data_IF_737008271583
#
_entry.id   IF_737008271583
#
_cell.length_a   1.000
_cell.length_b   1.000
_cell.length_c   1.000
_cell.angle_alpha   90.00
_cell.angle_beta   90.00
_cell.angle_gamma   90.00
#
_symmetry.space_group_name_H-M   'P 1'
#
loop_
_entity.id
_entity.type
_entity.pdbx_description
1 polymer ?
#
# COMPACT_ATOMS: atom_id res chain seq x y z
N UNK A 1 -49.05 4.92 -23.83
CA UNK A 1 -47.52 5.00 -23.74
C UNK A 1 -47.30 5.79 -22.54
N UNK A 2 -47.68 5.44 -21.42
CA UNK A 2 -47.47 5.68 -20.13
C UNK A 2 -46.59 4.39 -19.44
N UNK A 3 -47.28 3.38 -19.71
CA UNK A 3 -46.71 1.97 -18.55
C UNK A 3 -45.20 1.84 -19.46
N UNK A 4 -45.41 1.90 -20.78
CA UNK A 4 -43.53 1.47 -21.23
C UNK A 4 -42.40 2.12 -19.68
N UNK A 5 -42.98 3.70 -20.01
CA UNK A 5 -42.31 4.50 -19.01
C UNK A 5 -41.66 4.17 -17.44
N UNK A 6 -42.89 3.34 -16.94
CA UNK A 6 -42.74 2.90 -15.64
C UNK A 6 -42.14 1.28 -15.54
N UNK A 7 -42.25 1.02 -16.57
CA UNK A 7 -41.56 -0.51 -17.00
C UNK A 7 -40.04 0.05 -16.89
N UNK A 8 -39.76 0.79 -17.65
CA UNK A 8 -37.98 1.08 -17.82
C UNK A 8 -37.53 1.97 -16.80
N UNK A 9 -38.20 2.46 -15.64
CA UNK A 9 -37.86 2.96 -14.53
C UNK A 9 -37.96 1.57 -13.24
N UNK A 10 -38.08 0.32 -13.49
CA UNK A 10 -38.71 -0.08 -12.55
C UNK A 10 -37.18 -1.16 -12.93
N UNK A 11 -37.30 -1.18 -14.32
CA UNK A 11 -35.95 -2.06 -14.53
C UNK A 11 -34.76 -1.27 -14.74
N UNK A 12 -34.42 -0.01 -14.31
CA UNK A 12 -33.41 0.89 -14.20
C UNK A 12 -33.04 0.59 -12.46
N UNK A 13 -34.02 0.21 -11.62
CA UNK A 13 -34.28 0.14 -10.39
C UNK A 13 -33.46 -0.93 -9.55
N UNK A 14 -33.92 -1.96 -10.93
CA UNK A 14 -33.84 -3.74 -10.25
C UNK A 14 -31.82 -3.84 -10.89
N UNK A 15 -31.29 -3.48 -11.76
CA UNK A 15 -30.02 -3.37 -12.51
C UNK A 15 -29.44 -2.51 -11.21
N UNK A 16 -29.60 -1.66 -10.54
CA UNK A 16 -28.97 -0.99 -9.38
C UNK A 16 -28.89 -2.19 -8.18
N UNK A 17 -29.69 -2.64 -7.79
CA UNK A 17 -29.77 -3.35 -6.58
C UNK A 17 -29.01 -4.37 -6.90
N UNK A 18 -29.46 -5.20 -8.23
CA UNK A 18 -28.47 -6.70 -8.85
C UNK A 18 -26.72 -5.92 -8.37
N UNK A 19 -26.15 -4.75 -8.75
CA UNK A 19 -25.00 -4.15 -9.08
C UNK A 19 -24.29 -4.15 -7.55
N UNK A 20 -25.18 -3.72 -6.70
CA UNK A 20 -24.52 -3.71 -5.10
C UNK A 20 -24.35 -4.88 -4.52
N UNK A 21 -24.89 -6.15 -5.00
CA UNK A 21 -24.96 -7.55 -4.45
C UNK A 21 -23.68 -8.16 -4.70
N UNK A 22 -23.31 -8.16 -6.09
CA UNK A 22 -22.07 -8.58 -6.37
C UNK A 22 -20.32 -7.85 -6.11
N UNK A 23 -20.62 -7.29 -5.37
CA UNK A 23 -19.58 -6.08 -4.94
C UNK A 23 -18.41 -7.27 -4.08
N UNK A 24 -18.08 -8.41 -4.73
CA UNK A 24 -16.67 -9.13 -4.30
C UNK A 24 -16.29 -8.22 -3.53
N UNK A 25 -16.13 -8.32 -2.33
CA UNK A 25 -15.33 -7.80 -1.13
C UNK A 25 -14.01 -9.40 -1.54
N UNK A 26 -13.16 -8.98 -2.26
CA UNK A 26 -12.00 -9.07 -2.74
C UNK A 26 -11.03 -9.24 -1.75
N UNK A 27 -11.18 -10.15 -0.61
CA UNK A 27 -10.01 -10.07 0.50
C UNK A 27 -8.49 -10.53 0.25
N UNK A 28 -8.21 -8.92 -0.36
CA UNK A 28 -7.26 -9.30 -0.69
C UNK A 28 -6.06 -9.57 0.58
N UNK A 29 -5.24 -10.47 0.32
CA UNK A 29 -4.30 -10.87 1.66
C UNK A 29 -3.45 -9.17 1.27
N UNK A 30 -3.70 -8.79 2.60
CA UNK A 30 -2.51 -7.72 2.85
C UNK A 30 -0.86 -8.24 2.98
N UNK A 31 -0.06 -7.76 2.62
CA UNK A 31 1.38 -7.69 2.37
C UNK A 31 1.79 -6.12 2.42
N UNK A 32 3.53 -6.77 2.87
CA UNK A 32 3.96 -5.65 3.54
C UNK A 32 5.28 -5.97 2.35
N UNK A 33 6.23 -4.88 2.56
CA UNK A 33 7.75 -4.97 2.41
C UNK A 33 8.28 -4.53 2.93
N UNK A 34 9.52 -5.32 3.48
CA UNK A 34 10.36 -4.91 4.91
C UNK A 34 11.49 -5.75 4.69
N UNK A 35 12.94 -4.86 5.17
CA UNK A 35 14.01 -4.71 5.10
C UNK A 35 14.58 -6.61 5.54
N UNK A 36 15.30 -7.12 4.88
CA UNK A 36 16.13 -8.10 5.30
C UNK A 36 16.81 -8.09 6.02
N UNK A 37 17.09 -8.74 7.18
CA UNK A 37 18.33 -8.68 8.21
C UNK A 37 19.62 -9.00 8.01
N UNK A 38 20.16 -9.95 6.50
CA UNK A 38 21.10 -9.68 6.15
C UNK A 38 21.24 -9.11 5.03
N UNK A 39 20.69 -7.75 4.54
CA UNK A 39 21.17 -6.67 3.93
C UNK A 39 21.93 -5.91 4.41
N UNK A 40 22.76 -5.41 3.73
CA UNK A 40 23.70 -4.31 3.29
C UNK A 40 23.26 -2.99 4.28
N UNK A 41 23.81 -2.56 5.28
CA UNK A 41 23.44 -1.01 5.82
C UNK A 41 23.49 0.00 5.04
N UNK A 42 24.60 0.27 4.44
CA UNK A 42 24.99 1.43 3.15
C UNK A 42 24.21 1.40 2.25
N UNK A 43 23.46 -0.03 1.48
CA UNK A 43 22.68 -0.03 0.72
C UNK A 43 21.04 0.08 1.08
N UNK A 44 21.02 -0.09 2.61
CA UNK A 44 19.63 0.82 3.26
C UNK A 44 19.83 2.20 3.37
N UNK A 45 20.58 2.31 3.26
CA UNK A 45 21.12 4.25 3.88
C UNK A 45 20.39 5.10 2.36
N UNK A 46 21.60 4.23 1.42
CA UNK A 46 21.63 4.97 0.26
C UNK A 46 19.98 4.53 -0.40
N UNK A 47 19.35 3.68 -0.37
CA UNK A 47 17.71 3.75 -0.29
C UNK A 47 16.87 4.50 0.06
N UNK A 48 16.99 4.98 1.26
CA UNK A 48 16.38 5.64 1.92
C UNK A 48 16.46 7.42 1.55
N UNK A 49 17.59 7.40 1.16
CA UNK A 49 18.32 9.10 0.60
C UNK A 49 17.71 8.63 -0.66
N UNK A 50 17.30 7.44 -1.80
CA UNK A 50 17.16 7.68 -2.64
C UNK A 50 15.51 8.23 -2.87
N UNK A 51 14.81 7.31 -1.98
CA UNK A 51 13.30 7.43 -1.65
C UNK A 51 12.33 8.75 -1.15
N UNK A 52 13.86 9.26 -0.34
CA UNK A 52 12.76 11.17 0.06
C UNK A 52 13.53 11.59 -0.90
N UNK A 53 14.12 11.28 -1.85
CA UNK A 53 13.83 12.47 -3.18
C UNK A 53 12.67 12.54 -4.29
N UNK A 54 11.55 11.62 -3.47
CA UNK A 54 10.76 11.40 -4.30
C UNK A 54 9.03 11.03 -3.32
N UNK A 55 9.36 10.60 -2.31
CA UNK A 55 8.48 10.53 -0.96
C UNK A 55 8.63 11.72 0.28
N UNK A 56 7.39 11.95 1.38
CA UNK A 56 7.79 12.40 2.18
C UNK A 56 8.04 11.38 3.59
N UNK A 57 9.37 11.78 3.76
CA UNK A 57 9.90 11.14 4.84
C UNK A 57 10.03 11.82 6.08
N UNK A 58 9.28 13.00 5.92
CA UNK A 58 9.22 13.16 6.86
C UNK A 58 8.62 12.48 8.96
N UNK A 59 8.10 11.53 8.41
CA UNK A 59 7.91 10.14 9.22
C UNK A 59 9.17 9.95 10.14
N UNK A 60 9.66 9.37 9.34
CA UNK A 60 11.22 9.07 10.18
C UNK A 60 12.43 9.70 10.03
N UNK A 61 12.05 11.06 10.21
CA UNK A 61 12.96 12.09 10.26
C UNK A 61 12.76 12.61 11.84
N UNK A 62 13.73 13.27 12.38
CA UNK A 62 13.65 13.33 13.75
C UNK A 62 12.22 14.56 14.18
N UNK A 63 11.74 13.91 15.30
CA UNK A 63 9.96 14.47 15.67
C UNK A 63 9.46 13.96 14.82
N UNK A 64 9.34 13.05 13.97
CA UNK A 64 8.29 11.89 13.26
C UNK A 64 7.91 11.29 13.82
N UNK A 65 6.12 10.35 13.44
CA UNK A 65 5.65 9.65 14.39
C UNK A 65 6.40 8.19 14.14
N UNK A 66 7.37 7.76 13.33
CA UNK A 66 8.15 6.62 12.77
C UNK A 66 9.57 6.67 13.09
N UNK A 67 10.21 7.69 14.01
CA UNK A 67 11.25 8.01 13.76
C UNK A 67 12.32 7.02 14.57
N UNK A 68 11.57 6.59 15.61
CA UNK A 68 12.24 5.65 16.92
C UNK A 68 11.52 4.17 16.81
N UNK A 69 12.71 2.99 16.89
CA UNK A 69 14.14 3.56 17.22
C UNK A 69 14.35 3.95 15.77
N UNK A 70 15.66 4.85 15.99
CA UNK A 70 16.35 5.99 15.49
C UNK A 70 17.54 4.65 14.56
N UNK A 71 17.54 3.58 13.91
CA UNK A 71 18.03 2.52 13.43
C UNK A 71 17.68 2.62 11.67
N UNK A 72 19.18 3.10 10.93
CA UNK A 72 18.67 2.05 9.52
C UNK A 72 17.75 1.12 9.25
N UNK A 73 17.72 0.46 9.83
CA UNK A 73 16.59 -0.81 9.53
C UNK A 73 15.47 -0.38 9.56
N UNK A 74 15.12 0.23 10.46
CA UNK A 74 13.62 0.60 11.16
C UNK A 74 13.19 1.92 9.66
N UNK A 75 13.97 2.50 9.58
CA UNK A 75 14.10 3.83 8.70
C UNK A 75 13.58 3.58 6.94
N UNK A 76 14.46 2.49 6.70
CA UNK A 76 14.33 1.94 5.29
C UNK A 76 12.86 0.79 5.35
N UNK A 77 12.37 0.08 6.70
CA UNK A 77 11.36 -0.50 6.28
C UNK A 77 10.05 0.06 5.90
N UNK A 78 10.04 1.66 6.47
CA UNK A 78 8.88 2.86 6.08
C UNK A 78 9.17 3.08 4.99
N UNK A 79 10.12 3.34 3.96
CA UNK A 79 10.55 3.62 2.83
C UNK A 79 10.11 2.36 1.46
N UNK A 80 10.82 1.19 2.26
CA UNK A 80 10.00 0.01 1.31
C UNK A 80 9.05 -0.15 1.37
N UNK A 81 7.93 -0.16 2.34
CA UNK A 81 6.89 0.06 2.70
C UNK A 81 5.75 0.96 1.67
N UNK A 82 6.07 2.06 1.33
CA UNK A 82 5.92 3.35 1.00
C UNK A 82 5.73 3.05 -0.37
N UNK A 83 7.15 2.23 -0.88
CA UNK A 83 7.09 2.56 -2.43
C UNK A 83 6.35 0.87 -3.20
N UNK A 84 6.61 -0.26 -2.01
CA UNK A 84 5.65 -1.27 -2.37
C UNK A 84 3.93 -1.05 -2.56
N UNK A 85 3.50 -0.01 -1.54
CA UNK A 85 2.43 0.32 -1.64
C UNK A 85 1.89 1.39 -2.73
N UNK A 86 2.63 1.85 -3.30
CA UNK A 86 2.66 2.71 -4.57
C UNK A 86 2.86 2.03 -6.12
N UNK A 87 3.67 1.49 -5.93
CA UNK A 87 4.08 0.88 -7.38
C UNK A 87 3.74 -0.74 -7.38
N UNK A 88 3.89 -1.79 -6.27
CA UNK A 88 4.25 -3.04 -6.30
C UNK A 88 5.32 -3.86 -6.26
N UNK A 89 5.91 -3.04 -6.14
CA UNK A 89 7.81 -3.63 -6.09
C UNK A 89 8.38 -3.51 -4.94
N UNK A 90 9.01 -4.31 -4.31
CA UNK A 90 9.96 -4.61 -3.51
C UNK A 90 11.27 -4.98 -3.74
N UNK A 91 12.30 -3.99 -3.47
CA UNK A 91 13.51 -4.11 -3.87
C UNK A 91 14.55 -4.89 -3.10
N UNK A 92 14.14 -6.28 -4.08
CA UNK A 92 15.09 -7.46 -3.88
C UNK A 92 16.32 -7.73 -3.23
N UNK A 93 16.99 -6.75 -2.96
CA UNK A 93 18.45 -6.74 -2.32
C UNK A 93 18.58 -6.40 -1.11
N UNK A 94 17.31 -5.29 -0.97
CA UNK A 94 17.17 -5.19 0.54
C UNK A 94 16.11 -5.53 0.86
N UNK A 95 15.32 -6.07 1.09
CA UNK A 95 13.10 -6.45 0.80
C UNK A 95 13.22 -7.46 0.98
N UNK A 96 12.05 -8.01 1.46
CA UNK A 96 11.02 -9.23 1.25
C UNK A 96 9.67 -8.95 1.03
N UNK A 97 8.85 -9.29 0.56
CA UNK A 97 7.12 -9.36 0.98
C UNK A 97 7.05 -10.22 1.98
N UNK A 98 6.22 -9.72 3.03
CA UNK A 98 5.70 -10.83 3.92
C UNK A 98 4.19 -10.43 4.11
N UNK A 99 3.37 -11.21 4.94
CA UNK A 99 1.99 -11.29 4.81
C UNK A 99 1.44 -11.23 6.39
N UNK A 100 2.77 -10.69 7.17
CA UNK A 100 2.72 -10.31 8.80
C UNK A 100 2.63 -9.32 8.74
N UNK A 101 1.91 -8.49 9.74
CA UNK A 101 2.38 -6.69 9.79
C UNK A 101 3.15 -6.66 10.57
N UNK A 102 4.15 -6.08 9.69
CA UNK A 102 5.61 -5.84 10.85
C UNK A 102 5.69 -4.46 12.11
#
# INVERSE_FOLDING_TARGET
MEKTNLYYLLLLFTSCVLISAYANDEKQTKSWCIARLTADLDLMQSYINLVCTFEDCSPIKQGGACFFPDLVPNHVNYCLNVVYKRNGTCESNIGSITTIDP
#
